data_IF_289960115103
#
_entry.id   IF_289960115103
#
_cell.length_a   1.000
_cell.length_b   1.000
_cell.length_c   1.000
_cell.angle_alpha   90.00
_cell.angle_beta   90.00
_cell.angle_gamma   90.00
#
_symmetry.space_group_name_H-M   'P 1'
#
loop_
_entity.id
_entity.type
_entity.pdbx_description
1 polymer ?
#
# COMPACT_ATOMS: atom_id res chain seq x y z
N UNK A 1 -16.62 6.94 -8.02
CA UNK A 1 -16.44 7.36 -6.77
C UNK A 1 -14.96 8.13 -6.84
N UNK A 2 -13.92 7.00 -6.47
CA UNK A 2 -12.86 7.46 -6.48
C UNK A 2 -11.96 8.13 -7.15
N UNK A 3 -12.55 7.85 -8.53
CA UNK A 3 -12.06 8.62 -9.66
C UNK A 3 -12.38 10.46 -9.69
N UNK A 4 -13.25 10.50 -9.72
CA UNK A 4 -13.94 11.83 -9.19
C UNK A 4 -13.32 12.92 -8.38
N UNK A 5 -12.89 12.11 -7.32
CA UNK A 5 -12.39 12.74 -6.07
C UNK A 5 -10.98 12.95 -6.20
N UNK A 6 -10.50 11.99 -7.28
CA UNK A 6 -8.98 12.44 -7.64
C UNK A 6 -9.04 13.89 -8.83
N UNK A 7 -9.56 13.74 -9.53
CA UNK A 7 -9.84 14.72 -10.19
C UNK A 7 -10.15 16.09 -9.49
N UNK A 8 -11.21 16.27 -9.12
CA UNK A 8 -11.30 17.77 -8.02
C UNK A 8 -10.54 17.52 -7.22
N UNK A 9 -9.40 17.08 -6.94
CA UNK A 9 -8.06 17.67 -5.94
C UNK A 9 -6.82 17.55 -6.85
N UNK A 10 -7.29 17.92 -8.21
CA UNK A 10 -5.80 17.77 -8.69
C UNK A 10 -5.16 17.00 -9.72
N UNK A 11 -5.47 16.10 -9.65
CA UNK A 11 -5.33 14.88 -10.44
C UNK A 11 -4.57 15.26 -11.79
N UNK A 12 -5.29 16.10 -12.35
CA UNK A 12 -4.42 16.50 -13.59
C UNK A 12 -3.05 17.34 -13.79
N UNK A 13 -3.04 17.87 -12.76
CA UNK A 13 -1.32 18.58 -12.66
C UNK A 13 -0.65 17.90 -11.84
N UNK A 14 -0.73 16.38 -11.28
CA UNK A 14 0.28 15.38 -10.71
C UNK A 14 0.30 14.64 -11.45
N UNK A 15 1.79 13.77 -11.18
CA UNK A 15 2.12 12.64 -12.21
C UNK A 15 0.94 11.31 -11.87
N UNK A 16 0.41 11.01 -10.99
CA UNK A 16 -0.02 9.93 -10.52
C UNK A 16 -1.05 10.35 -8.97
N UNK A 17 -1.49 8.98 -8.48
CA UNK A 17 -1.52 8.94 -7.40
C UNK A 17 -1.02 6.67 -6.81
N UNK A 18 -1.47 7.25 -5.79
CA UNK A 18 -0.75 5.90 -4.78
C UNK A 18 -1.65 5.27 -4.43
N UNK A 19 -1.77 3.63 -4.06
CA UNK A 19 -2.75 2.88 -3.97
C UNK A 19 -2.09 2.12 -2.74
N UNK A 20 -3.06 1.27 -2.05
CA UNK A 20 -2.43 0.25 -0.19
C UNK A 20 -1.73 1.02 0.29
N UNK A 21 -1.58 2.31 0.25
CA UNK A 21 -0.72 3.06 1.48
C UNK A 21 -1.36 2.07 3.11
N UNK A 22 -0.53 1.78 3.50
CA UNK A 22 -0.66 1.24 4.98
C UNK A 22 -1.84 0.01 5.01
N UNK A 23 -1.86 -0.30 3.91
CA UNK A 23 -2.57 -1.89 4.29
C UNK A 23 -2.30 -2.89 3.69
N UNK A 24 -2.75 -3.80 3.25
CA UNK A 24 -2.32 -5.88 2.77
C UNK A 24 -2.55 -6.46 2.06
N UNK A 25 -3.24 -5.10 0.79
CA UNK A 25 -3.56 -6.08 -0.13
C UNK A 25 -3.07 -6.48 -1.23
N UNK A 26 -3.35 -7.60 -1.76
CA UNK A 26 -2.82 -8.00 -2.66
C UNK A 26 -1.96 -7.17 -3.77
N UNK A 27 -0.67 -7.06 -4.79
CA UNK A 27 -0.38 -6.40 -5.58
C UNK A 27 -0.98 -6.39 -6.95
N UNK A 28 -1.64 -7.38 -7.70
CA UNK A 28 -2.30 -7.87 -8.36
C UNK A 28 -3.94 -7.84 -8.31
N UNK A 29 -4.37 -7.69 -7.34
CA UNK A 29 -5.56 -6.58 -7.13
C UNK A 29 -5.44 -5.06 -7.00
N UNK A 30 -4.46 -4.85 -6.20
CA UNK A 30 -3.98 -2.99 -6.42
C UNK A 30 -4.16 -2.66 -7.57
N UNK A 31 -2.98 -3.27 -8.54
CA UNK A 31 -2.76 -3.35 -9.91
C UNK A 31 -4.04 -3.23 -10.80
N UNK A 32 -4.47 -4.19 -10.37
CA UNK A 32 -6.23 -4.47 -11.46
C UNK A 32 -7.07 -3.32 -10.83
N UNK A 33 -7.14 -2.98 -9.38
CA UNK A 33 -7.90 -1.18 -9.03
C UNK A 33 -7.22 -0.17 -10.13
N UNK A 34 -6.27 0.15 -9.84
CA UNK A 34 -5.40 1.07 -10.04
C UNK A 34 -5.38 1.22 -11.99
N UNK A 35 -5.25 0.31 -12.43
CA UNK A 35 -4.95 0.25 -14.17
C UNK A 35 -6.83 0.70 -14.76
N UNK A 36 -8.07 0.51 -13.92
CA UNK A 36 -9.34 1.40 -14.20
C UNK A 36 -9.21 2.23 -14.10
N UNK A 37 -8.93 2.83 -12.74
CA UNK A 37 -8.41 4.31 -12.51
C UNK A 37 -7.16 4.96 -13.78
N UNK A 38 -6.76 4.02 -13.85
CA UNK A 38 -5.15 5.07 -15.23
C UNK A 38 -6.01 4.65 -16.53
N UNK A 39 -6.60 3.93 -16.60
CA UNK A 39 -7.82 3.89 -18.29
C UNK A 39 -8.55 5.45 -18.23
N UNK A 40 -9.19 5.55 -17.03
CA UNK A 40 -10.07 7.01 -16.78
C UNK A 40 -9.11 8.44 -17.02
N UNK A 41 -8.23 7.98 -16.73
CA UNK A 41 -7.41 9.54 -16.00
C UNK A 41 -5.94 9.68 -17.07
N UNK A 42 -5.59 8.48 -17.77
CA UNK A 42 -4.46 8.67 -18.23
C UNK A 42 -3.16 8.98 -17.28
N UNK A 43 -2.94 8.94 -16.20
CA UNK A 43 -2.17 9.02 -14.91
C UNK A 43 -1.44 7.77 -14.35
N UNK A 44 -0.11 7.78 -13.89
CA UNK A 44 0.39 6.57 -13.24
C UNK A 44 0.62 6.43 -12.12
N UNK A 45 0.29 5.52 -11.45
CA UNK A 45 0.23 5.19 -10.36
C UNK A 45 1.54 4.48 -9.64
N UNK A 46 1.43 4.60 -8.55
CA UNK A 46 2.48 3.87 -7.29
C UNK A 46 1.64 2.67 -6.10
N UNK A 47 2.04 2.01 -5.91
CA UNK A 47 1.40 0.74 -4.95
C UNK A 47 2.67 0.73 -3.62
N UNK A 48 2.36 0.69 -2.44
CA UNK A 48 3.01 0.28 -1.40
C UNK A 48 2.39 -1.08 -1.18
N UNK A 49 3.47 -1.70 -0.85
CA UNK A 49 3.66 -3.23 -1.04
C UNK A 49 4.82 -3.80 0.43
N UNK A 50 4.66 -2.62 1.40
CA UNK A 50 5.53 -2.77 2.76
C UNK A 50 4.92 -4.13 3.19
N UNK A 51 3.90 -4.39 3.44
CA UNK A 51 3.05 -5.24 4.48
C UNK A 51 2.09 -6.02 3.49
N UNK A 52 2.10 -5.95 2.10
CA UNK A 52 0.83 -7.13 1.45
C UNK A 52 1.45 -8.58 1.17
N UNK A 53 2.63 -8.98 1.47
CA UNK A 53 3.37 -9.99 0.90
C UNK A 53 2.03 -11.67 1.43
N UNK A 54 1.38 -11.77 2.22
CA UNK A 54 0.02 -12.24 2.69
C UNK A 54 -0.86 -11.87 2.29
N UNK A 55 -1.23 -11.00 1.50
CA UNK A 55 -2.72 -10.62 0.83
C UNK A 55 -3.61 -9.72 2.52
N UNK A 56 -4.55 -8.98 2.00
CA UNK A 56 -5.50 -8.82 3.21
C UNK A 56 -6.54 -9.56 3.95
N UNK A 57 -6.46 -10.19 4.88
CA UNK A 57 -7.51 -10.38 5.58
C UNK A 57 -8.96 -9.75 5.85
N UNK A 58 -9.25 -8.16 5.25
CA UNK A 58 -9.95 -7.73 5.68
C UNK A 58 -9.55 -6.52 7.60
N UNK A 59 -8.98 -7.29 8.50
CA UNK A 59 -8.45 -6.57 8.86
C UNK A 59 -7.01 -5.69 8.51
N UNK A 60 -7.03 -4.09 9.01
CA UNK A 60 -6.23 -2.96 8.85
C UNK A 60 -5.32 -2.58 10.22
N UNK A 61 -5.68 -3.10 11.21
CA UNK A 61 -5.21 -2.61 12.11
C UNK A 61 -4.06 -3.42 12.94
N UNK A 62 -3.10 -3.55 12.86
CA UNK A 62 -1.62 -4.59 13.23
C UNK A 62 -2.25 -5.67 13.30
N UNK A 63 -2.44 -6.27 11.66
CA UNK A 63 -2.92 -7.76 11.52
C UNK A 63 -1.81 -8.64 11.46
N UNK A 64 -1.63 -9.78 12.73
CA UNK A 64 -0.66 -10.82 12.85
C UNK A 64 0.10 -11.84 11.62
N UNK A 65 -1.19 -11.58 10.76
CA UNK A 65 -1.07 -12.58 9.43
C UNK A 65 -0.50 -11.63 8.45
N UNK A 66 -0.19 -10.85 8.67
CA UNK A 66 0.47 -9.92 7.49
C UNK A 66 2.13 -10.40 7.28
N UNK A 67 2.31 -9.76 6.29
CA UNK A 67 4.05 -10.52 5.96
C UNK A 67 4.15 -9.39 5.09
N UNK A 68 5.92 -9.12 5.67
CA UNK A 68 6.59 -7.80 4.80
C UNK A 68 6.47 -8.00 2.69
N UNK A 69 6.11 -7.38 2.22
CA UNK A 69 5.47 -7.41 0.84
C UNK A 69 6.87 -7.39 0.23
N UNK A 70 7.08 -7.71 -1.17
CA UNK A 70 8.02 -7.19 -2.53
C UNK A 70 9.32 -6.18 -1.75
N UNK A 71 10.43 -6.23 -1.96
CA UNK A 71 11.28 -4.90 -2.09
C UNK A 71 11.16 -3.65 -2.93
N UNK A 72 10.77 -2.34 -2.72
CA UNK A 72 10.66 -1.49 -3.64
C UNK A 72 11.37 -1.79 -4.57
N UNK A 73 10.98 -1.07 -6.16
CA UNK A 73 11.72 -1.07 -6.78
C UNK A 73 10.83 0.04 -7.79
N UNK A 74 11.43 -0.06 -8.72
CA UNK A 74 10.97 1.28 -10.33
C UNK A 74 10.95 0.04 -10.99
N UNK A 75 9.20 0.40 -11.87
CA UNK A 75 8.88 -0.88 -12.60
C UNK A 75 8.85 -0.02 -13.98
N UNK A 76 9.30 -0.61 -14.85
CA UNK A 76 9.58 -0.31 -16.03
C UNK A 76 9.24 -1.17 -17.31
N UNK A 77 7.86 -1.82 -17.42
CA UNK A 77 7.25 -2.91 -18.26
C UNK A 77 6.38 -2.31 -18.99
N UNK A 78 6.15 -0.98 -19.28
CA UNK A 78 4.89 0.00 -20.12
C UNK A 78 3.41 0.04 -19.94
N UNK A 79 3.87 -0.47 -18.55
CA UNK A 79 2.30 -0.34 -17.73
C UNK A 79 2.03 1.71 -17.32
N UNK A 80 1.35 1.55 -16.24
CA UNK A 80 1.15 2.89 -15.88
C UNK A 80 1.53 2.62 -14.67
N UNK A 81 1.76 1.66 -14.04
CA UNK A 81 2.61 1.53 -12.45
C UNK A 81 4.16 2.10 -12.16
N UNK A 82 4.63 3.05 -11.71
CA UNK A 82 5.95 4.03 -11.59
C UNK A 82 6.92 3.03 -10.86
N UNK A 83 6.46 2.78 -9.60
CA UNK A 83 6.85 2.10 -8.81
C UNK A 83 6.41 1.34 -7.72
N UNK A 84 6.94 -0.09 -7.21
CA UNK A 84 6.43 -0.61 -5.90
C UNK A 84 7.45 0.08 -4.89
N UNK A 85 6.51 0.55 -4.14
CA UNK A 85 7.31 1.49 -2.82
C UNK A 85 6.77 0.87 -1.74
N UNK A 86 7.38 1.09 -0.48
CA UNK A 86 7.03 0.95 1.10
C UNK A 86 6.63 2.34 1.63
N UNK A 87 5.20 2.82 1.47
CA UNK A 87 5.07 3.91 2.05
C UNK A 87 4.96 4.28 3.33
N UNK A 88 3.72 3.18 3.60
CA UNK A 88 4.10 2.51 5.38
C UNK A 88 5.72 2.24 5.62
N UNK A 89 6.45 2.55 6.95
CA UNK A 89 7.07 2.08 7.34
C UNK A 89 6.90 0.71 8.15
N UNK A 90 7.02 -0.62 7.65
CA UNK A 90 6.97 -1.83 8.58
C UNK A 90 7.57 -1.97 9.68
N UNK A 91 6.60 -1.81 10.62
CA UNK A 91 7.31 -2.09 12.28
C UNK A 91 6.91 -0.74 12.76
N UNK A 92 6.05 0.31 11.99
CA UNK A 92 5.33 1.16 12.79
C UNK A 92 3.74 0.75 13.24
N UNK A 93 3.11 0.86 14.62
CA UNK A 93 2.30 0.31 14.43
C UNK A 93 0.87 1.41 14.06
N UNK A 94 0.00 0.43 13.63
CA UNK A 94 -1.30 1.28 13.01
C UNK A 94 -2.27 1.96 13.69
N UNK A 95 -2.12 1.66 15.05
CA UNK A 95 -2.90 2.35 15.93
C UNK A 95 -3.04 1.14 17.42
N UNK A 96 -3.32 1.99 18.46
CA UNK A 96 -3.72 1.44 19.80
C UNK A 96 -4.55 0.18 19.72
N UNK A 97 -5.60 -0.06 18.94
CA UNK A 97 -6.39 -1.22 18.66
C UNK A 97 -6.45 -2.09 19.49
N UNK A 98 -5.90 -3.19 19.42
CA UNK A 98 -6.12 -4.44 21.03
C UNK A 98 -5.16 -4.15 22.11
N UNK A 99 -4.64 -3.32 22.17
CA UNK A 99 -3.71 -2.35 23.19
C UNK A 99 -2.61 -2.51 22.46
N UNK A 100 -2.29 -2.55 21.37
CA UNK A 100 -0.87 -1.94 21.02
C UNK A 100 -0.20 -0.55 21.39
N UNK A 101 1.08 -0.22 20.63
CA UNK A 101 1.14 0.72 20.44
C UNK A 101 0.35 1.77 19.96
N UNK A 102 0.46 3.32 20.36
CA UNK A 102 -0.24 4.13 19.90
C UNK A 102 0.23 4.40 17.94
N UNK A 103 -0.56 4.58 16.80
CA UNK A 103 0.25 4.69 15.44
C UNK A 103 1.09 5.86 15.39
N UNK A 104 1.82 5.15 14.39
CA UNK A 104 3.50 5.25 13.93
C UNK A 104 4.51 5.11 15.30
N UNK A 105 4.26 4.74 16.42
CA UNK A 105 5.51 3.98 17.27
C UNK A 105 5.82 3.38 16.61
N UNK A 106 7.60 3.07 16.79
CA UNK A 106 8.12 1.52 16.70
C UNK A 106 7.40 0.45 17.03
N UNK A 107 6.51 -0.58 16.40
CA UNK A 107 6.57 -1.49 17.34
C UNK A 107 7.45 -3.14 16.95
N UNK A 108 8.75 -3.20 18.05
CA UNK A 108 9.56 -4.47 17.29
C UNK A 108 8.46 -5.53 16.86
N UNK A 109 8.20 -6.51 17.74
CA UNK A 109 7.41 -7.13 17.85
C UNK A 109 6.83 -7.53 16.58
N UNK A 110 6.08 -6.69 15.98
CA UNK A 110 5.24 -6.78 15.02
C UNK A 110 6.28 -6.48 13.86
N UNK A 111 7.56 -5.50 13.34
CA UNK A 111 8.58 -5.65 12.48
C UNK A 111 8.96 -7.02 12.83
N UNK A 112 9.23 -7.78 13.37
CA UNK A 112 9.95 -9.16 13.28
C UNK A 112 8.57 -10.05 12.83
N UNK A 113 7.68 -10.09 13.22
CA UNK A 113 6.40 -10.53 12.77
C UNK A 113 5.93 -10.66 10.95
N UNK A 114 6.25 -9.53 10.72
CA UNK A 114 6.67 -8.93 9.35
C UNK A 114 7.76 -10.00 8.47
N UNK A 115 8.52 -10.00 9.27
CA UNK A 115 10.01 -10.12 8.76
C UNK A 115 9.79 -11.65 8.53
N UNK A 116 9.55 -12.68 9.71
CA UNK A 116 9.29 -13.95 9.57
C UNK A 116 7.86 -14.34 8.60
N UNK A 117 7.03 -13.77 8.30
CA UNK A 117 5.95 -13.99 7.84
C UNK A 117 6.17 -13.58 6.14
N UNK A 118 7.43 -13.00 6.10
CA UNK A 118 8.02 -13.01 4.48
C UNK A 118 7.34 -14.00 3.28
#
# INVERSE_FOLDING_TARGET
VMMQRLWNSGLQFARGFSSNVSNFNDTALERSYDEQLRAMSGKHYVIDVSRNGRGSTGEWCNPRAAGLGENPRVVADGSGLDALLWVKAPGESDGSCNGDPAAGQWFQSYAETLVSNR
#
